data_IF_203605073727
#
_entry.id   IF_203605073727
#
_cell.length_a   1.000
_cell.length_b   1.000
_cell.length_c   1.000
_cell.angle_alpha   90.00
_cell.angle_beta   90.00
_cell.angle_gamma   90.00
#
_symmetry.space_group_name_H-M   'P 1'
#
loop_
_entity.id
_entity.type
_entity.pdbx_description
1 polymer ?
#
# COMPACT_ATOMS: atom_id res chain seq x y z
N UNK A 1 -11.51 23.43 -3.91
CA UNK A 1 -11.05 22.37 -4.99
C UNK A 1 -11.97 21.09 -5.21
N UNK A 2 -12.68 21.24 -6.65
CA UNK A 2 -13.80 20.00 -7.03
C UNK A 2 -11.88 18.87 -7.64
N UNK A 3 -12.05 18.06 -6.88
CA UNK A 3 -11.36 17.17 -7.83
C UNK A 3 -11.88 16.68 -8.84
N UNK A 4 -12.01 16.95 -9.95
CA UNK A 4 -12.70 16.44 -11.14
C UNK A 4 -11.57 15.17 -11.70
N UNK A 5 -12.27 14.22 -11.39
CA UNK A 5 -12.17 12.29 -11.65
C UNK A 5 -11.66 12.52 -13.24
N UNK A 6 -11.21 13.24 -13.79
CA UNK A 6 -11.42 13.35 -15.71
C UNK A 6 -10.25 11.91 -15.99
N UNK A 7 -10.57 11.07 -16.55
CA UNK A 7 -9.58 9.97 -16.85
C UNK A 7 -8.47 10.59 -17.77
N UNK A 8 -7.08 9.84 -17.91
CA UNK A 8 -6.10 10.54 -17.88
C UNK A 8 -5.93 10.62 -19.67
N UNK A 9 -7.13 10.45 -20.71
CA UNK A 9 -7.60 10.56 -21.71
C UNK A 9 -8.69 11.52 -22.19
N UNK A 10 -9.28 12.96 -21.92
CA UNK A 10 -10.18 13.29 -22.06
C UNK A 10 -10.14 13.62 -23.78
N UNK A 11 -10.99 12.46 -24.48
CA UNK A 11 -10.60 13.21 -25.95
C UNK A 11 -11.40 14.62 -26.74
N UNK A 12 -12.36 14.74 -25.93
CA UNK A 12 -13.00 16.15 -26.01
C UNK A 12 -12.59 17.51 -25.54
N UNK A 13 -11.27 17.00 -24.90
CA UNK A 13 -10.37 18.27 -24.43
C UNK A 13 -9.33 18.11 -24.79
N UNK A 14 -8.57 17.38 -25.15
CA UNK A 14 -7.12 16.83 -25.37
C UNK A 14 -6.69 18.05 -26.86
N UNK A 15 -7.29 18.85 -27.39
CA UNK A 15 -6.55 19.53 -28.73
C UNK A 15 -7.05 21.08 -28.09
N UNK A 16 -7.55 21.68 -27.31
CA UNK A 16 -8.13 23.08 -26.67
C UNK A 16 -7.44 23.14 -25.57
N UNK A 17 -6.54 23.13 -25.35
CA UNK A 17 -5.14 23.76 -24.08
C UNK A 17 -5.07 25.20 -23.84
N UNK A 18 -5.86 25.87 -22.88
CA UNK A 18 -6.07 27.34 -22.41
C UNK A 18 -4.61 27.22 -22.21
N UNK A 19 -4.37 28.80 -23.13
CA UNK A 19 -2.87 29.20 -22.57
C UNK A 19 -2.47 29.25 -21.55
N UNK A 20 -2.58 29.17 -20.38
CA UNK A 20 -2.01 28.93 -18.70
C UNK A 20 -2.07 27.56 -18.70
N UNK A 21 -2.55 26.05 -19.38
CA UNK A 21 -2.74 24.73 -19.18
C UNK A 21 -1.37 24.99 -20.13
N UNK A 22 -1.02 25.33 -21.39
CA UNK A 22 -0.14 25.39 -22.04
C UNK A 22 1.45 25.87 -21.35
N UNK A 23 1.14 26.86 -20.50
CA UNK A 23 2.22 27.46 -19.85
C UNK A 23 2.97 26.23 -18.86
N UNK A 24 1.79 26.16 -18.05
CA UNK A 24 1.72 24.69 -17.06
C UNK A 24 2.51 23.67 -17.64
N UNK A 25 2.60 23.78 -18.80
CA UNK A 25 2.81 22.34 -19.38
C UNK A 25 4.26 22.31 -20.40
N UNK A 26 4.66 23.67 -20.39
CA UNK A 26 6.05 24.30 -20.23
C UNK A 26 7.02 23.93 -19.76
N UNK A 27 6.44 24.96 -18.30
CA UNK A 27 6.77 24.45 -16.92
C UNK A 27 7.94 23.00 -16.67
N UNK A 28 6.49 22.07 -16.64
CA UNK A 28 6.64 20.67 -16.52
C UNK A 28 7.62 20.16 -17.14
N UNK A 29 7.52 20.34 -18.45
CA UNK A 29 8.48 19.30 -19.17
C UNK A 29 9.88 20.36 -19.28
N UNK A 30 10.71 21.45 -18.70
CA UNK A 30 11.94 22.30 -18.46
C UNK A 30 12.10 21.68 -17.20
N UNK A 31 11.06 21.26 -16.14
CA UNK A 31 11.44 20.59 -15.07
C UNK A 31 11.81 19.08 -15.51
N UNK A 32 11.25 18.19 -16.47
CA UNK A 32 11.51 16.94 -16.71
C UNK A 32 12.95 16.95 -17.27
N UNK A 33 13.06 18.00 -18.42
CA UNK A 33 14.05 17.66 -18.91
C UNK A 33 15.15 18.21 -18.61
N UNK A 34 15.33 19.15 -17.60
CA UNK A 34 16.09 19.16 -16.32
C UNK A 34 16.83 18.01 -15.35
N UNK A 35 15.94 17.55 -14.82
CA UNK A 35 16.15 16.40 -14.57
C UNK A 35 17.14 15.22 -15.43
N UNK A 36 16.50 14.85 -16.70
CA UNK A 36 16.86 13.74 -17.48
C UNK A 36 18.34 14.33 -17.58
N UNK A 37 18.45 15.59 -17.85
CA UNK A 37 19.88 16.34 -18.62
C UNK A 37 20.90 15.54 -17.01
N UNK A 38 20.30 16.07 -15.98
CA UNK A 38 21.00 15.64 -14.74
C UNK A 38 21.32 14.29 -13.92
N UNK A 39 20.63 13.39 -14.71
CA UNK A 39 20.46 12.21 -15.11
C UNK A 39 21.58 11.58 -16.16
N UNK A 40 21.07 12.09 -17.41
CA UNK A 40 22.63 11.88 -18.34
C UNK A 40 23.91 11.74 -18.17
N UNK A 41 24.06 13.22 -17.75
CA UNK A 41 25.33 13.73 -16.55
C UNK A 41 26.12 12.45 -15.97
N UNK A 42 25.18 12.38 -14.90
CA UNK A 42 25.96 10.71 -13.63
C UNK A 42 26.28 9.67 -14.79
N UNK A 43 25.13 9.33 -15.73
CA UNK A 43 24.85 7.87 -16.27
C UNK A 43 26.18 7.83 -17.05
N UNK A 44 26.42 8.63 -17.83
CA UNK A 44 27.43 8.70 -18.76
C UNK A 44 28.80 9.23 -18.84
N UNK A 45 29.04 9.37 -17.23
CA UNK A 45 30.28 9.91 -17.15
C UNK A 45 30.96 8.42 -17.13
N UNK A 46 32.72 8.36 -17.61
CA UNK A 46 33.19 7.99 -17.80
C UNK A 46 33.83 7.35 -16.82
N UNK A 47 34.76 8.25 -16.10
CA UNK A 47 34.94 8.38 -14.52
C UNK A 47 33.99 7.81 -13.19
N UNK A 48 33.08 7.30 -13.26
CA UNK A 48 32.23 6.78 -12.25
C UNK A 48 33.18 5.89 -11.50
N UNK A 49 32.89 6.02 -9.98
CA UNK A 49 33.79 4.95 -8.91
C UNK A 49 32.72 3.82 -9.72
N UNK A 50 33.37 2.53 -9.40
CA UNK A 50 32.94 1.33 -9.41
C UNK A 50 31.76 0.74 -8.26
N UNK A 51 31.33 1.54 -7.23
CA UNK A 51 30.30 1.55 -6.59
C UNK A 51 28.98 1.98 -6.82
N UNK A 52 28.35 0.67 -7.58
CA UNK A 52 26.88 0.95 -6.98
C UNK A 52 25.29 1.52 -7.94
N UNK A 53 24.41 1.76 -7.49
CA UNK A 53 23.51 2.48 -8.05
C UNK A 53 23.26 3.62 -8.14
N UNK A 54 22.79 4.56 -9.11
CA UNK A 54 22.97 6.14 -8.98
C UNK A 54 21.58 6.34 -8.08
N UNK A 55 22.22 7.49 -7.19
CA UNK A 55 21.56 7.53 -5.70
C UNK A 55 20.34 8.86 -6.60
N UNK A 56 18.87 8.49 -6.13
CA UNK A 56 17.75 9.42 -7.00
C UNK A 56 17.33 9.60 -5.75
N UNK A 57 17.11 11.24 -5.69
CA UNK A 57 16.56 12.14 -4.20
C UNK A 57 15.03 11.96 -3.70
N UNK A 58 14.25 11.86 -5.17
CA UNK A 58 12.71 11.79 -5.25
C UNK A 58 12.65 10.12 -4.95
N UNK A 59 13.09 8.58 -5.19
CA UNK A 59 13.16 7.41 -4.58
C UNK A 59 13.47 7.59 -2.75
N UNK A 60 14.15 8.28 -2.71
CA UNK A 60 15.09 8.29 -1.37
C UNK A 60 13.97 8.85 -0.68
N UNK A 61 13.25 10.41 -1.24
CA UNK A 61 12.11 10.97 -0.39
C UNK A 61 10.92 10.04 -0.27
N UNK A 62 10.58 9.44 -1.31
CA UNK A 62 9.54 8.48 -1.36
C UNK A 62 9.51 7.54 -0.10
N UNK A 63 10.69 6.74 -0.02
CA UNK A 63 10.86 6.16 1.39
C UNK A 63 10.85 6.44 2.44
N UNK A 64 11.40 7.51 2.75
CA UNK A 64 11.58 8.33 3.86
C UNK A 64 9.74 8.74 4.14
N UNK A 65 9.05 9.14 3.36
CA UNK A 65 7.48 9.77 3.23
C UNK A 65 7.18 8.11 4.10
N UNK A 66 7.26 7.13 3.43
CA UNK A 66 6.42 6.08 4.06
C UNK A 66 7.01 5.73 5.30
N UNK A 67 8.36 5.63 5.91
CA UNK A 67 8.94 5.19 6.79
C UNK A 67 8.77 6.20 8.42
N UNK A 68 8.29 7.97 7.59
CA UNK A 68 8.40 8.39 8.50
C UNK A 68 6.87 9.02 9.30
N UNK A 69 5.76 8.14 8.36
CA UNK A 69 4.42 8.24 8.39
C UNK A 69 3.87 8.62 9.97
N UNK A 70 4.54 7.94 10.84
CA UNK A 70 3.96 7.21 12.61
C UNK A 70 4.20 8.56 12.47
N UNK A 71 5.31 10.08 12.48
CA UNK A 71 5.32 11.32 13.27
C UNK A 71 3.92 12.51 12.84
N UNK A 72 3.55 11.93 11.61
CA UNK A 72 2.73 13.07 10.54
C UNK A 72 0.85 12.48 11.18
N UNK A 73 1.46 11.40 12.12
CA UNK A 73 0.00 10.82 12.54
C UNK A 73 -0.80 11.95 13.34
N UNK A 74 -1.87 12.53 13.35
CA UNK A 74 -2.74 13.76 13.97
C UNK A 74 -3.65 12.58 14.29
N UNK A 75 -4.12 12.57 15.94
CA UNK A 75 -5.82 12.08 16.56
C UNK A 75 -6.57 12.66 15.73
N UNK A 76 -7.28 11.64 15.80
CA UNK A 76 -8.68 11.74 14.24
C UNK A 76 -9.80 10.84 15.23
N UNK A 77 -11.04 11.12 14.70
CA UNK A 77 -12.19 10.47 15.16
C UNK A 77 -12.24 9.40 14.03
N UNK A 78 -11.89 9.32 12.92
CA UNK A 78 -11.73 8.59 11.51
C UNK A 78 -10.84 7.62 11.95
N UNK A 79 -9.56 8.24 12.39
CA UNK A 79 -8.15 7.33 12.83
C UNK A 79 -8.83 5.88 13.91
N UNK A 80 -9.04 6.69 14.69
CA UNK A 80 -9.74 6.15 16.42
C UNK A 80 -10.95 4.63 15.52
N UNK A 81 -11.99 4.97 14.57
CA UNK A 81 -12.49 4.06 14.46
C UNK A 81 -11.87 3.08 13.41
N UNK A 82 -11.17 3.81 12.41
CA UNK A 82 -10.69 2.34 11.83
C UNK A 82 -9.79 1.68 12.35
N UNK A 83 -9.05 1.86 13.45
CA UNK A 83 -8.37 1.14 14.87
C UNK A 83 -9.23 0.40 15.44
N UNK A 84 -10.57 0.60 15.36
CA UNK A 84 -11.62 -0.33 16.30
C UNK A 84 -12.12 -1.18 15.45
N UNK A 85 -12.07 -0.74 14.29
CA UNK A 85 -12.57 -1.96 13.76
C UNK A 85 -11.71 -2.77 13.51
N UNK A 86 -10.51 -2.48 13.02
CA UNK A 86 -9.50 -3.94 13.04
C UNK A 86 -9.54 -4.52 14.13
N UNK A 87 -8.81 -3.49 15.31
CA UNK A 87 -9.10 -4.13 16.70
C UNK A 87 -10.31 -5.31 16.99
N UNK A 88 -11.34 -4.89 16.80
CA UNK A 88 -12.39 -6.01 17.25
C UNK A 88 -12.77 -6.72 15.84
N UNK A 89 -12.43 -6.80 15.08
CA UNK A 89 -12.23 -8.03 13.97
C UNK A 89 -11.11 -9.37 14.68
N UNK A 90 -10.41 -8.58 14.86
CA UNK A 90 -8.96 -9.12 15.24
C UNK A 90 -9.37 -9.82 16.70
N UNK A 91 -10.19 -9.33 17.91
CA UNK A 91 -10.68 -9.65 19.10
C UNK A 91 -12.05 -10.87 18.71
N UNK A 92 -12.84 -10.43 17.05
CA UNK A 92 -14.17 -11.26 17.01
C UNK A 92 -13.00 -12.61 16.80
N UNK A 93 -12.70 -12.46 15.85
CA UNK A 93 -11.64 -13.88 15.48
C UNK A 93 -11.32 -14.72 16.28
N UNK A 94 -10.37 -14.04 17.35
CA UNK A 94 -9.71 -15.00 18.20
C UNK A 94 -11.10 -15.59 19.29
N UNK A 95 -12.23 -15.20 19.67
CA UNK A 95 -13.24 -15.14 20.55
C UNK A 95 -14.08 -16.04 19.66
N UNK A 96 -14.26 -16.43 18.22
CA UNK A 96 -14.93 -17.42 17.58
C UNK A 96 -13.98 -18.42 17.96
N UNK A 97 -12.87 -18.24 17.73
CA UNK A 97 -12.06 -19.68 17.20
C UNK A 97 -12.07 -20.50 19.09
N UNK A 98 -11.76 -19.62 20.17
CA UNK A 98 -11.64 -20.41 21.17
C UNK A 98 -13.22 -21.02 21.42
N UNK A 99 -13.93 -20.02 21.10
CA UNK A 99 -15.60 -21.18 21.32
C UNK A 99 -15.41 -21.89 20.52
N UNK A 100 -15.21 -22.16 19.38
CA UNK A 100 -15.35 -23.63 18.66
C UNK A 100 -14.36 -24.88 19.30
N UNK A 101 -12.92 -24.57 19.70
CA UNK A 101 -11.72 -25.27 20.83
C UNK A 101 -13.20 -25.53 21.60
N UNK A 102 -13.59 -24.64 22.24
CA UNK A 102 -14.52 -25.68 23.46
C UNK A 102 -15.60 -26.11 23.28
N UNK A 103 -15.88 -26.31 22.81
CA UNK A 103 -17.08 -27.13 21.85
C UNK A 103 -16.60 -28.75 21.15
N UNK A 104 -15.55 -28.30 20.34
CA UNK A 104 -14.43 -29.55 20.15
C UNK A 104 -14.07 -30.36 21.15
N UNK A 105 -13.16 -29.13 22.38
CA UNK A 105 -12.72 -29.93 23.41
C UNK A 105 -14.01 -30.65 24.36
N UNK A 106 -15.23 -30.17 24.64
CA UNK A 106 -16.35 -30.64 25.25
C UNK A 106 -16.90 -32.00 24.36
N UNK A 107 -16.92 -32.33 23.13
CA UNK A 107 -17.69 -32.98 22.66
C UNK A 107 -16.91 -34.49 22.77
N UNK A 108 -14.68 -34.41 22.92
CA UNK A 108 -14.04 -35.18 23.09
C UNK A 108 -14.24 -35.53 24.72
N UNK A 109 -14.45 -34.50 25.17
CA UNK A 109 -14.55 -35.26 26.71
C UNK A 109 -16.22 -35.91 27.37
N UNK A 110 -16.89 -35.55 26.61
CA UNK A 110 -18.67 -36.48 26.60
C UNK A 110 -19.02 -37.72 25.70
N UNK A 111 -17.52 -38.03 24.91
CA UNK A 111 -17.63 -39.24 24.19
C UNK A 111 -18.45 -39.73 23.28
N UNK A 112 -19.11 -38.35 22.35
CA UNK A 112 -19.65 -37.85 21.69
C UNK A 112 -19.00 -38.23 19.95
N UNK A 113 -18.03 -38.01 20.44
CA UNK A 113 -17.05 -38.31 18.91
C UNK A 113 -16.51 -39.00 18.78
N UNK A 114 -17.04 -39.84 17.58
CA UNK A 114 -17.12 -41.31 16.63
C UNK A 114 -15.33 -41.25 16.88
N UNK A 115 -15.24 -42.51 17.12
CA UNK A 115 -13.55 -43.26 17.41
C UNK A 115 -12.81 -42.36 15.50
N UNK A 116 -13.36 -42.37 14.73
CA UNK A 116 -13.10 -42.14 13.07
C UNK A 116 -12.54 -40.70 13.02
N UNK A 117 -13.26 -40.10 14.05
CA UNK A 117 -12.92 -38.38 13.96
C UNK A 117 -11.63 -38.26 15.15
N UNK A 118 -11.77 -39.09 15.57
CA UNK A 118 -10.88 -38.70 16.62
C UNK A 118 -9.18 -39.27 16.70
N UNK A 119 -9.15 -40.05 15.42
CA UNK A 119 -7.74 -40.26 14.92
C UNK A 119 -7.59 -39.70 13.75
N UNK A 120 -8.37 -38.34 13.31
CA UNK A 120 -8.03 -37.82 12.00
C UNK A 120 -8.81 -38.09 10.62
N UNK A 121 -10.00 -38.38 11.07
CA UNK A 121 -10.73 -38.64 10.04
C UNK A 121 -10.76 -38.14 8.31
N UNK A 122 -10.73 -39.77 7.71
CA UNK A 122 -10.77 -39.64 5.88
C UNK A 122 -9.79 -38.68 5.53
N UNK A 123 -8.11 -38.83 5.47
CA UNK A 123 -7.06 -37.76 4.95
C UNK A 123 -6.78 -39.16 3.51
N UNK A 124 -7.82 -38.83 2.91
CA UNK A 124 -7.75 -39.05 1.67
C UNK A 124 -8.49 -38.73 0.48
N UNK A 125 -8.27 -37.47 0.53
CA UNK A 125 -8.39 -36.41 -0.96
C UNK A 125 -7.37 -35.51 -0.91
#
# INVERSE_FOLDING_TARGET
MKSDNTPVFNPWNSFYESPEEQEAIKERAKIRDAMKAEYRKRYTNPFKPPLGFVHDPALQRQFSAQVTFAEFLRPSPKLGLIAAGFFGTITLVVVAKKQLLKYSISDFENGEVTYRTRWGGNLWW
#
